data_IF_083527049956
#
_entry.id   IF_083527049956
#
_cell.length_a   1.000
_cell.length_b   1.000
_cell.length_c   1.000
_cell.angle_alpha   90.00
_cell.angle_beta   90.00
_cell.angle_gamma   90.00
#
_symmetry.space_group_name_H-M   'P 1'
#
loop_
_entity.id
_entity.type
_entity.pdbx_description
1 polymer ?
#
# COMPACT_ATOMS: atom_id res chain seq x y z
N UNK A 1 -8.72 -16.07 7.41
CA UNK A 1 -9.39 -16.40 6.14
C UNK A 1 -10.80 -15.33 6.69
N UNK A 2 -11.69 -15.75 7.45
CA UNK A 2 -13.14 -14.76 7.31
C UNK A 2 -12.89 -13.55 7.44
N UNK A 3 -12.12 -12.64 8.03
CA UNK A 3 -11.27 -11.40 8.11
C UNK A 3 -11.14 -11.03 6.43
N UNK A 4 -10.55 -11.60 5.89
CA UNK A 4 -9.97 -11.17 4.93
C UNK A 4 -10.98 -11.41 4.01
N UNK A 5 -12.07 -12.51 3.76
CA UNK A 5 -13.01 -12.45 2.69
C UNK A 5 -13.61 -11.52 2.92
N UNK A 6 -14.18 -11.28 4.41
CA UNK A 6 -15.59 -9.74 5.39
C UNK A 6 -14.57 -8.47 4.36
N UNK A 7 -13.18 -8.32 4.48
CA UNK A 7 -12.63 -7.11 4.23
C UNK A 7 -12.65 -6.85 2.83
N UNK A 8 -12.08 -7.53 1.90
CA UNK A 8 -12.24 -7.64 0.53
C UNK A 8 -13.01 -7.53 -0.49
N UNK A 9 -14.02 -8.57 0.37
CA UNK A 9 -15.84 -9.08 -0.68
C UNK A 9 -16.53 -8.51 0.01
N UNK A 10 -16.74 -7.70 0.93
CA UNK A 10 -18.41 -7.06 1.97
C UNK A 10 -18.37 -5.57 1.69
N UNK A 11 -17.44 -4.98 0.61
CA UNK A 11 -17.73 -3.68 0.32
C UNK A 11 -16.13 -2.83 0.76
N UNK A 12 -15.48 -2.58 1.89
CA UNK A 12 -14.46 -1.94 1.96
C UNK A 12 -13.52 -2.18 1.14
N UNK A 13 -13.46 -2.96 0.52
CA UNK A 13 -12.03 -3.44 -0.82
C UNK A 13 -13.19 -3.11 -1.79
N UNK A 14 -14.24 -1.77 -2.01
CA UNK A 14 -14.49 -2.15 -3.43
C UNK A 14 -13.83 -0.62 -4.12
N UNK A 15 -13.75 -0.50 -5.13
CA UNK A 15 -12.62 0.70 -5.90
C UNK A 15 -13.04 2.02 -5.46
N UNK A 16 -14.25 2.41 -5.39
CA UNK A 16 -15.11 3.74 -4.82
C UNK A 16 -14.63 4.04 -3.75
N UNK A 17 -14.52 3.43 -2.56
CA UNK A 17 -14.16 3.43 -1.50
C UNK A 17 -12.53 3.38 -1.01
N UNK A 18 -11.66 3.10 -2.33
CA UNK A 18 -10.55 2.96 -1.98
C UNK A 18 -9.76 4.60 -2.52
N UNK A 19 -10.66 5.34 -3.32
CA UNK A 19 -10.02 6.35 -4.18
C UNK A 19 -10.83 7.76 -3.27
N UNK A 20 -11.44 7.41 -2.01
CA UNK A 20 -11.77 8.54 -0.95
C UNK A 20 -11.03 8.28 -0.13
N UNK A 21 -10.25 7.24 0.18
CA UNK A 21 -9.85 6.58 1.71
C UNK A 21 -8.58 6.62 1.17
N UNK A 22 -7.75 6.53 0.30
CA UNK A 22 -6.38 6.18 0.39
C UNK A 22 -6.02 6.73 -0.86
N UNK A 23 -6.48 7.69 -1.75
CA UNK A 23 -5.72 8.42 -2.52
C UNK A 23 -5.49 9.73 -1.98
N UNK A 24 -5.85 10.27 -0.83
CA UNK A 24 -4.97 11.44 -0.23
C UNK A 24 -3.45 11.16 0.57
N UNK A 25 -3.54 9.65 1.66
CA UNK A 25 -2.52 9.59 1.39
C UNK A 25 -1.49 9.24 1.01
N UNK A 26 -1.70 8.73 -0.33
CA UNK A 26 -0.65 8.34 -2.00
C UNK A 26 -0.60 9.90 -2.03
N UNK A 27 -1.24 10.85 -2.45
CA UNK A 27 -1.05 12.18 -2.95
C UNK A 27 0.20 13.29 -1.77
N UNK A 28 0.04 12.95 -0.46
CA UNK A 28 0.27 13.64 0.28
C UNK A 28 2.19 12.60 0.21
N UNK A 29 2.03 11.43 0.28
CA UNK A 29 3.03 10.63 0.05
C UNK A 29 4.05 11.23 -0.93
N UNK A 30 3.30 11.00 -2.34
CA UNK A 30 4.15 11.37 -3.26
C UNK A 30 4.88 12.92 -3.65
N UNK A 31 3.75 13.98 -2.98
CA UNK A 31 3.90 15.20 -2.81
C UNK A 31 5.58 15.47 -1.76
N UNK A 32 5.48 15.01 -0.33
CA UNK A 32 6.95 14.87 0.15
C UNK A 32 8.00 14.86 -0.72
N UNK A 33 7.16 13.46 -1.12
CA UNK A 33 8.95 13.18 -2.44
C UNK A 33 9.37 14.06 -3.42
N UNK A 34 8.15 14.86 -3.92
CA UNK A 34 8.68 15.68 -4.83
C UNK A 34 9.07 16.77 -4.80
N UNK A 35 8.72 17.32 -3.13
CA UNK A 35 9.11 18.11 -2.38
C UNK A 35 11.09 18.42 -1.85
N UNK A 36 11.26 16.79 -1.82
CA UNK A 36 12.45 16.63 -1.21
C UNK A 36 13.58 16.25 -2.88
N UNK A 37 12.88 15.73 -3.50
CA UNK A 37 13.71 15.94 -4.93
C UNK A 37 14.03 17.01 -5.61
N UNK A 38 12.94 18.05 -5.64
CA UNK A 38 13.33 19.52 -5.94
C UNK A 38 14.18 20.39 -4.66
N UNK A 39 14.55 19.63 -3.69
CA UNK A 39 15.27 20.47 -2.50
C UNK A 39 14.86 21.31 -1.86
N UNK A 40 13.50 21.15 -2.33
CA UNK A 40 12.29 22.22 -1.36
C UNK A 40 11.77 21.46 0.21
N UNK A 41 12.20 20.95 0.41
CA UNK A 41 12.38 20.13 1.74
C UNK A 41 13.28 18.81 2.65
N UNK A 42 13.69 19.36 3.38
CA UNK A 42 14.72 18.18 4.19
C UNK A 42 13.98 17.18 5.02
N UNK A 43 13.13 17.17 4.63
CA UNK A 43 12.09 16.10 5.24
C UNK A 43 12.57 14.56 5.07
N UNK A 44 12.99 13.73 6.34
CA UNK A 44 14.29 12.66 6.37
C UNK A 44 12.64 11.33 6.41
N UNK A 45 12.06 11.45 7.22
CA UNK A 45 10.93 10.28 7.74
C UNK A 45 9.43 10.79 8.35
N UNK A 46 8.90 10.53 7.77
CA UNK A 46 7.08 10.25 8.04
C UNK A 46 7.09 9.10 7.99
N UNK A 47 6.01 8.94 9.96
CA UNK A 47 5.42 7.86 10.31
C UNK A 47 3.50 7.89 10.91
N UNK A 48 3.54 7.23 9.96
CA UNK A 48 1.78 7.35 9.83
C UNK A 48 1.91 6.07 10.92
N UNK A 49 0.72 6.77 12.34
CA UNK A 49 0.00 5.47 13.15
C UNK A 49 -1.04 5.31 12.30
N UNK A 50 -1.62 4.07 12.82
CA UNK A 50 -2.79 3.47 11.52
C UNK A 50 -3.17 2.49 12.09
N UNK A 51 -4.34 1.76 11.05
CA UNK A 51 -4.96 0.85 11.74
C UNK A 51 -4.89 -0.48 10.12
N UNK A 52 -4.72 -1.50 10.78
CA UNK A 52 -4.62 -2.62 9.98
C UNK A 52 -5.42 -2.55 8.37
N UNK A 53 -6.85 -1.88 8.25
CA UNK A 53 -7.45 -1.43 7.62
C UNK A 53 -7.24 -0.56 6.59
N UNK A 54 -6.34 0.50 6.93
CA UNK A 54 -5.60 0.90 6.15
C UNK A 54 -4.45 0.78 5.22
N UNK A 55 -3.25 -0.43 6.13
CA UNK A 55 -2.70 -1.17 5.49
C UNK A 55 -3.08 -1.96 4.31
N UNK A 56 -4.38 -2.39 4.64
CA UNK A 56 -4.94 -3.27 3.76
C UNK A 56 -5.53 -2.90 2.28
N UNK A 57 -5.82 -1.12 2.57
CA UNK A 57 -5.64 -0.58 1.41
C UNK A 57 -4.91 0.39 1.02
N UNK A 58 -3.43 0.29 1.24
CA UNK A 58 -2.54 0.32 0.72
C UNK A 58 -1.94 -0.50 -0.06
N UNK A 59 -2.47 -1.93 0.24
CA UNK A 59 -2.04 -2.87 -0.79
C UNK A 59 -2.90 -3.30 -1.89
N UNK A 60 -3.87 -3.00 -1.42
CA UNK A 60 -4.93 -2.81 -2.62
C UNK A 60 -4.83 -1.36 -4.01
N UNK A 61 -4.52 -0.54 -2.95
CA UNK A 61 -3.87 0.43 -4.16
C UNK A 61 -2.80 0.37 -4.69
N UNK A 62 -1.62 -0.40 -3.98
CA UNK A 62 -0.90 -0.54 -5.22
C UNK A 62 -0.63 -1.91 -6.13
N UNK A 63 -1.88 -2.24 -5.89
CA UNK A 63 -2.67 -3.88 -6.87
C UNK A 63 -1.68 -5.25 -6.54
N UNK A 64 -1.27 -5.00 -5.18
CA UNK A 64 -0.99 -5.92 -4.52
C UNK A 64 -1.74 -6.81 -4.16
N UNK A 65 -3.35 -6.53 -4.02
CA UNK A 65 -4.04 -7.46 -3.56
C UNK A 65 -5.25 -7.30 -4.56
N UNK A 66 -6.38 -7.81 -4.35
CA UNK A 66 -7.79 -7.29 -4.55
C UNK A 66 -8.88 -8.16 -4.14
N UNK A 67 -10.01 -8.42 -4.83
CA UNK A 67 -10.89 -9.48 -4.09
C UNK A 67 -11.04 -10.65 -4.85
N UNK A 68 -11.15 -10.71 -5.96
CA UNK A 68 -10.50 -11.35 -6.94
C UNK A 68 -9.89 -12.48 -6.53
N UNK A 69 -8.43 -11.74 -6.05
CA UNK A 69 -7.12 -12.51 -5.82
C UNK A 69 -7.54 -13.25 -4.73
N UNK A 70 -7.77 -12.51 -3.56
CA UNK A 70 -8.14 -13.33 -2.39
C UNK A 70 -9.02 -14.54 -2.11
N UNK A 71 -10.70 -14.21 -3.24
CA UNK A 71 -11.66 -15.34 -3.43
C UNK A 71 -10.69 -16.84 -4.11
N UNK A 72 -10.29 -16.24 -4.95
CA UNK A 72 -9.54 -17.10 -6.09
C UNK A 72 -8.93 -18.25 -5.09
N UNK A 73 -7.90 -17.68 -4.25
CA UNK A 73 -7.41 -18.43 -3.14
C UNK A 73 -8.06 -18.80 -1.88
N UNK A 74 -9.48 -18.53 -2.16
CA UNK A 74 -9.92 -19.15 -0.29
C UNK A 74 -10.61 -20.60 -1.43
N UNK A 75 -10.68 -20.38 -3.18
CA UNK A 75 -11.46 -21.51 -3.48
C UNK A 75 -10.15 -22.42 -3.98
N UNK A 76 -9.10 -22.42 -3.55
CA UNK A 76 -7.87 -23.23 -4.19
C UNK A 76 -7.57 -22.92 -5.89
N UNK A 77 -8.45 -22.19 -6.33
CA UNK A 77 -8.25 -22.43 -7.74
C UNK A 77 -7.11 -20.81 -8.09
N UNK A 78 -6.68 -19.99 -7.18
CA UNK A 78 -6.10 -19.10 -7.73
C UNK A 78 -4.45 -19.47 -8.05
N UNK A 79 -3.77 -18.74 -9.40
CA UNK A 79 -2.39 -19.04 -10.19
C UNK A 79 -2.06 -17.63 -9.70
N UNK A 80 -2.17 -16.68 -9.56
CA UNK A 80 -1.98 -15.36 -9.30
C UNK A 80 -0.96 -15.12 -7.84
N UNK A 81 0.10 -14.73 -8.00
CA UNK A 81 0.83 -14.50 -6.76
C UNK A 81 0.27 -12.90 -6.44
N UNK A 82 0.07 -12.98 -5.10
CA UNK A 82 -0.40 -11.70 -4.11
C UNK A 82 -0.69 -11.54 -2.65
N UNK A 83 -0.79 -10.69 -2.35
CA UNK A 83 -0.99 -10.69 -0.74
C UNK A 83 -2.30 -11.05 -0.65
N UNK A 84 -2.43 -12.29 -0.24
CA UNK A 84 -3.75 -12.57 0.64
C UNK A 84 -4.08 -12.56 1.97
N UNK A 85 -3.22 -12.36 2.90
CA UNK A 85 -3.19 -12.42 4.38
C UNK A 85 -3.72 -10.90 4.76
N UNK A 86 -4.73 -11.23 5.66
CA UNK A 86 -5.53 -9.72 6.25
C UNK A 86 -3.85 -9.25 7.18
N UNK A 87 -3.24 -8.00 6.81
CA UNK A 87 -2.75 -7.43 7.69
C UNK A 87 -2.86 -7.63 9.35
N UNK A 88 -2.00 -8.04 9.84
CA UNK A 88 -1.72 -8.61 11.29
C UNK A 88 -1.08 -7.48 11.93
N UNK A 89 -1.19 -7.56 13.11
CA UNK A 89 -0.88 -6.55 14.58
C UNK A 89 0.57 -6.52 14.15
N UNK A 90 1.06 -4.76 13.94
CA UNK A 90 2.54 -4.43 13.93
C UNK A 90 3.31 -4.41 12.38
N UNK A 91 2.05 -5.25 11.98
CA UNK A 91 2.12 -4.75 10.11
C UNK A 91 2.49 -3.25 9.50
N UNK A 92 3.73 -3.57 8.56
CA UNK A 92 4.31 -1.98 8.53
C UNK A 92 4.00 -2.24 6.89
N UNK A 93 3.65 -0.97 6.27
CA UNK A 93 4.72 -1.10 4.61
C UNK A 93 5.44 0.35 4.76
N UNK A 94 6.26 0.20 4.03
CA UNK A 94 7.38 1.49 4.69
C UNK A 94 8.03 1.71 2.89
N UNK A 95 7.24 3.40 2.65
CA UNK A 95 7.93 3.86 1.05
C UNK A 95 9.86 4.45 1.58
N UNK A 96 10.08 4.21 0.52
CA UNK A 96 11.61 4.51 0.82
C UNK A 96 11.70 5.21 -0.62
N UNK A 97 12.44 7.03 -0.41
CA UNK A 97 12.67 7.48 -1.31
C UNK A 97 14.65 7.35 -1.89
N UNK A 98 14.80 6.66 -2.67
CA UNK A 98 16.38 6.14 -2.52
C UNK A 98 16.56 7.55 -3.74
N UNK A 99 18.05 7.99 -3.96
CA UNK A 99 18.93 8.54 -4.75
C UNK A 99 20.20 7.72 -5.42
N UNK A 100 20.24 7.79 -6.32
CA UNK A 100 21.36 6.89 -7.24
C UNK A 100 22.72 7.75 -7.03
N UNK A 101 23.86 8.06 -6.01
CA UNK A 101 24.92 8.74 -6.39
C UNK A 101 25.65 8.98 -7.62
N UNK A 102 25.59 7.91 -8.47
CA UNK A 102 26.28 7.78 -9.78
C UNK A 102 25.62 8.51 -11.17
N UNK A 103 24.09 8.06 -10.98
CA UNK A 103 23.51 8.50 -12.22
C UNK A 103 22.09 9.58 -11.68
N UNK A 104 22.04 10.25 -10.12
CA UNK A 104 21.49 11.20 -9.98
C UNK A 104 19.70 10.43 -10.32
N UNK A 105 19.42 9.99 -10.54
CA UNK A 105 18.56 9.12 -10.99
C UNK A 105 17.65 8.53 -9.21
N UNK A 106 16.33 9.02 -9.15
CA UNK A 106 15.75 8.71 -7.64
C UNK A 106 14.66 7.40 -8.41
N UNK A 107 14.42 6.73 -7.46
CA UNK A 107 13.85 5.41 -7.37
C UNK A 107 13.00 5.23 -5.91
N UNK A 108 11.80 4.53 -6.16
CA UNK A 108 10.81 4.28 -5.03
C UNK A 108 11.08 3.07 -4.78
N UNK A 109 11.46 2.33 -2.97
CA UNK A 109 11.65 1.33 -2.76
C UNK A 109 10.00 0.94 -1.81
N UNK A 110 9.34 -0.24 -2.21
CA UNK A 110 8.07 -0.37 -0.91
C UNK A 110 8.69 -1.83 -0.50
N UNK A 111 8.38 -1.65 1.27
CA UNK A 111 8.89 -2.88 1.91
C UNK A 111 7.16 -2.87 2.54
N UNK A 112 7.35 -4.45 2.77
CA UNK A 112 5.76 -4.79 3.66
C UNK A 112 6.29 -5.85 4.39
N UNK A 113 6.21 -5.90 5.62
CA UNK A 113 5.86 -6.86 6.59
C UNK A 113 4.44 -6.95 7.40
#
# INVERSE_FOLDING_TARGET
MLRTLAFYIGGFGAELQLNSTITPYFSVTLDNMKKVIKGQSDLKLVIYSSHDMHIANVLIGLRLTDAKCVWDRYLNQGTRDCVWEYPEFTSTVVFELHKDDVSGAYTVRVLIN
#
